data_IF_938656924527
#
_entry.id   IF_938656924527
#
_cell.length_a   1.000
_cell.length_b   1.000
_cell.length_c   1.000
_cell.angle_alpha   90.00
_cell.angle_beta   90.00
_cell.angle_gamma   90.00
#
_symmetry.space_group_name_H-M   'P 1'
#
loop_
_entity.id
_entity.type
_entity.pdbx_description
1 polymer ?
#
# COMPACT_ATOMS: atom_id res chain seq x y z
N UNK A 1 -9.70 -43.90 -9.37
CA UNK A 1 -9.72 -42.32 -9.62
C UNK A 1 -8.81 -41.42 -8.39
N UNK A 2 -8.49 -40.43 -9.49
CA UNK A 2 -7.53 -39.77 -9.06
C UNK A 2 -8.32 -38.47 -7.91
N UNK A 3 -7.87 -39.36 -6.27
CA UNK A 3 -8.24 -38.45 -5.32
C UNK A 3 -7.64 -37.17 -4.83
N UNK A 4 -7.91 -36.03 -5.99
CA UNK A 4 -7.55 -34.63 -5.87
C UNK A 4 -8.54 -34.03 -5.70
N UNK A 5 -8.55 -33.57 -4.30
CA UNK A 5 -9.83 -32.19 -3.85
C UNK A 5 -9.64 -31.05 -5.01
N UNK A 6 -10.83 -30.72 -4.96
CA UNK A 6 -11.17 -29.93 -6.13
C UNK A 6 -10.21 -28.40 -5.40
N UNK A 7 -9.38 -28.08 -6.23
CA UNK A 7 -8.82 -26.63 -6.02
C UNK A 7 -7.85 -26.35 -7.23
N UNK A 8 -7.43 -24.96 -6.54
CA UNK A 8 -6.56 -24.53 -7.28
C UNK A 8 -4.61 -25.12 -6.74
N UNK A 9 -4.16 -25.84 -7.49
CA UNK A 9 -2.80 -26.30 -7.13
C UNK A 9 -1.56 -25.10 -7.52
N UNK A 10 -0.72 -24.92 -6.68
CA UNK A 10 -0.09 -23.97 -7.24
C UNK A 10 1.22 -24.09 -6.17
N UNK A 11 2.68 -23.98 -7.04
CA UNK A 11 4.07 -24.19 -5.79
C UNK A 11 3.90 -22.54 -5.39
N UNK A 12 3.31 -21.57 -5.59
CA UNK A 12 3.40 -20.15 -4.46
C UNK A 12 3.11 -20.22 -3.28
N UNK A 13 4.01 -19.78 -2.77
CA UNK A 13 3.82 -19.54 -1.25
C UNK A 13 3.46 -18.08 -0.66
N UNK A 14 2.60 -18.30 -0.59
CA UNK A 14 1.76 -16.37 -0.03
C UNK A 14 2.35 -16.08 1.11
N UNK A 15 2.98 -14.50 0.95
CA UNK A 15 3.41 -14.06 2.52
C UNK A 15 2.28 -13.87 3.15
N UNK A 16 1.32 -13.41 2.77
CA UNK A 16 0.07 -13.11 3.81
C UNK A 16 -1.08 -14.59 4.53
N UNK A 17 -1.61 -14.59 5.48
CA UNK A 17 -2.43 -15.94 5.90
C UNK A 17 -3.72 -15.72 5.55
N UNK A 18 -4.84 -16.66 4.62
CA UNK A 18 -5.73 -16.64 4.33
C UNK A 18 -6.84 -15.79 5.65
N UNK A 19 -7.02 -14.70 5.18
CA UNK A 19 -8.46 -14.19 6.17
C UNK A 19 -9.38 -15.29 6.04
N UNK A 20 -10.01 -16.24 7.79
CA UNK A 20 -10.92 -17.40 7.37
C UNK A 20 -12.40 -16.52 7.90
N UNK A 21 -12.37 -15.29 8.19
CA UNK A 21 -13.60 -14.51 8.42
C UNK A 21 -14.55 -13.98 6.67
N UNK A 22 -13.90 -13.35 5.56
CA UNK A 22 -14.08 -13.33 4.71
C UNK A 22 -14.60 -14.42 4.18
N UNK A 23 -13.95 -15.74 4.20
CA UNK A 23 -13.89 -17.18 3.65
C UNK A 23 -15.16 -17.51 4.02
N UNK A 24 -15.57 -17.62 5.40
CA UNK A 24 -16.77 -17.64 5.89
C UNK A 24 -17.73 -17.05 5.60
N UNK A 25 -17.84 -16.00 5.58
CA UNK A 25 -18.83 -15.17 4.78
C UNK A 25 -19.24 -14.85 3.33
N UNK A 26 -18.47 -15.30 2.67
CA UNK A 26 -18.52 -16.18 1.27
C UNK A 26 -19.35 -17.17 1.00
N UNK A 27 -18.95 -18.43 1.96
CA UNK A 27 -19.25 -19.92 2.34
C UNK A 27 -21.03 -19.51 2.39
N UNK A 28 -21.16 -19.04 3.58
CA UNK A 28 -22.51 -18.55 3.97
C UNK A 28 -23.16 -18.09 2.81
N UNK A 29 -22.63 -17.07 2.21
CA UNK A 29 -23.52 -16.84 1.12
C UNK A 29 -23.80 -17.54 -0.07
N UNK A 30 -23.15 -18.61 -0.54
CA UNK A 30 -23.34 -19.80 -1.26
C UNK A 30 -24.46 -20.60 -0.61
N UNK A 31 -24.10 -20.72 0.51
CA UNK A 31 -25.25 -21.63 0.99
C UNK A 31 -26.40 -20.87 1.02
N UNK A 32 -26.70 -19.64 1.45
CA UNK A 32 -27.87 -18.73 1.23
C UNK A 32 -28.24 -18.38 0.39
N UNK A 33 -27.76 -19.22 -1.09
CA UNK A 33 -28.63 -18.39 -2.45
C UNK A 33 -28.17 -16.83 -2.60
N UNK A 34 -27.40 -16.63 -1.96
CA UNK A 34 -27.32 -15.02 -1.79
C UNK A 34 -26.76 -14.61 -3.28
N UNK A 35 -27.22 -13.04 -3.79
CA UNK A 35 -27.34 -13.21 -4.87
C UNK A 35 -26.03 -12.48 -5.55
N UNK A 36 -25.22 -13.07 -6.85
CA UNK A 36 -23.98 -13.05 -6.94
C UNK A 36 -23.43 -11.76 -6.96
N UNK A 37 -24.39 -10.60 -7.27
CA UNK A 37 -23.57 -8.69 -7.39
C UNK A 37 -23.38 -8.48 -5.71
N UNK A 38 -23.44 -9.63 -4.87
CA UNK A 38 -23.72 -8.92 -3.11
C UNK A 38 -22.23 -9.53 -2.91
N UNK A 39 -21.97 -11.13 -3.41
CA UNK A 39 -21.17 -11.66 -3.03
C UNK A 39 -19.66 -11.39 -3.51
N UNK A 40 -19.62 -10.45 -5.00
CA UNK A 40 -18.71 -9.51 -5.91
C UNK A 40 -18.44 -8.33 -5.12
N UNK A 41 -19.14 -7.32 -4.70
CA UNK A 41 -19.64 -6.25 -3.79
C UNK A 41 -18.78 -6.77 -2.68
N UNK A 42 -18.69 -7.67 -1.50
CA UNK A 42 -18.02 -8.27 -0.44
C UNK A 42 -17.03 -8.31 -0.62
N UNK A 43 -16.27 -9.32 -1.49
CA UNK A 43 -14.73 -9.25 -1.70
C UNK A 43 -14.24 -8.15 -2.18
N UNK A 44 -15.10 -7.08 -3.24
CA UNK A 44 -14.06 -6.10 -3.81
C UNK A 44 -13.99 -5.24 -2.42
N UNK A 45 -14.59 -5.05 -1.58
CA UNK A 45 -14.86 -4.63 -0.32
C UNK A 45 -13.56 -4.62 0.29
N UNK A 46 -13.33 -6.04 0.65
CA UNK A 46 -12.27 -6.47 1.16
C UNK A 46 -10.78 -6.52 1.06
N UNK A 47 -10.84 -6.36 -0.49
CA UNK A 47 -9.48 -6.12 -0.92
C UNK A 47 -8.70 -5.31 -0.80
N UNK A 48 -10.02 -4.06 -1.25
CA UNK A 48 -9.61 -2.58 -0.97
C UNK A 48 -9.32 -2.33 -0.06
N UNK A 49 -9.83 -2.65 1.42
CA UNK A 49 -9.38 -2.42 2.51
C UNK A 49 -8.13 -2.61 2.67
N UNK A 50 -7.50 -4.20 2.26
CA UNK A 50 -6.64 -4.75 2.45
C UNK A 50 -5.57 -4.35 1.64
N UNK A 51 -5.62 -3.53 0.18
CA UNK A 51 -4.87 -2.93 -0.29
C UNK A 51 -4.72 -1.65 0.36
N UNK A 52 -5.42 -0.45 0.83
CA UNK A 52 -5.30 0.59 1.41
C UNK A 52 -4.66 0.04 2.66
N UNK A 53 -5.00 -0.87 3.55
CA UNK A 53 -4.03 -1.48 5.26
C UNK A 53 -2.47 -1.60 4.40
N UNK A 54 -2.25 -2.06 3.24
CA UNK A 54 -0.69 -2.24 2.97
C UNK A 54 -0.38 -0.96 2.01
N UNK A 55 -0.79 0.05 1.81
CA UNK A 55 -0.65 1.06 0.98
C UNK A 55 -0.34 2.43 2.16
N UNK A 56 -1.16 2.52 3.07
CA UNK A 56 -0.68 3.41 4.49
C UNK A 56 0.36 3.38 4.67
N UNK A 57 1.42 2.21 5.72
CA UNK A 57 2.91 2.48 5.81
C UNK A 57 3.55 3.07 4.88
N UNK A 58 3.79 3.09 3.30
CA UNK A 58 4.09 3.44 2.22
C UNK A 58 3.61 4.98 1.80
N UNK A 59 2.80 5.31 2.35
CA UNK A 59 2.43 6.57 1.52
C UNK A 59 2.75 7.77 3.09
N UNK A 60 2.67 7.08 4.42
CA UNK A 60 3.50 7.77 5.46
C UNK A 60 4.90 7.76 5.77
N UNK A 61 5.14 7.12 5.14
CA UNK A 61 7.06 7.01 4.99
C UNK A 61 7.34 7.99 3.64
N UNK A 62 6.44 7.38 2.37
CA UNK A 62 6.79 9.05 1.89
C UNK A 62 6.71 10.24 2.28
N UNK A 63 5.51 10.65 2.96
CA UNK A 63 5.63 12.18 3.46
C UNK A 63 6.64 12.11 4.40
N UNK A 64 7.17 10.88 5.02
CA UNK A 64 8.61 11.56 5.83
C UNK A 64 9.60 11.84 5.26
N UNK A 65 9.81 11.62 4.27
CA UNK A 65 11.05 12.14 3.16
C UNK A 65 10.82 13.11 2.33
N UNK A 66 9.51 13.78 2.97
CA UNK A 66 9.49 15.09 2.04
C UNK A 66 10.39 16.07 3.14
N UNK A 67 10.67 17.54 2.26
CA UNK A 67 11.11 18.50 2.91
C UNK A 67 10.33 19.21 3.69
N UNK A 68 9.87 19.86 4.95
CA UNK A 68 9.38 20.51 5.67
C UNK A 68 9.36 22.05 4.92
N UNK A 69 7.98 22.31 5.20
CA UNK A 69 7.47 23.46 4.54
C UNK A 69 8.56 25.15 5.14
N UNK A 70 8.70 24.91 6.36
CA UNK A 70 9.46 25.79 7.12
C UNK A 70 10.99 26.22 6.54
N UNK A 71 11.64 25.22 6.06
CA UNK A 71 13.06 25.23 4.77
C UNK A 71 12.85 25.59 3.29
N UNK A 72 11.81 26.10 3.19
CA UNK A 72 11.63 26.45 1.77
C UNK A 72 12.23 27.57 1.77
N UNK A 73 13.08 27.96 1.68
CA UNK A 73 13.44 29.97 1.07
C UNK A 73 13.31 29.86 -0.32
N UNK A 74 12.69 31.11 -0.64
CA UNK A 74 12.23 32.04 -1.80
C UNK A 74 13.77 31.75 -2.61
N UNK A 75 15.06 31.88 -1.84
CA UNK A 75 16.43 32.35 -2.41
C UNK A 75 17.08 31.10 -2.68
N UNK A 76 16.19 29.90 -2.59
CA UNK A 76 17.43 28.70 -2.79
C UNK A 76 16.86 27.71 -3.33
N UNK A 77 17.28 26.78 -4.06
CA UNK A 77 16.72 25.73 -5.32
C UNK A 77 15.69 25.07 -4.28
N UNK A 78 14.93 24.56 -4.71
CA UNK A 78 13.28 23.49 -4.89
C UNK A 78 13.77 22.34 -3.84
N UNK A 79 14.00 22.24 -2.35
CA UNK A 79 14.26 20.88 -1.69
C UNK A 79 13.81 19.61 -2.67
N UNK A 80 15.04 18.81 -2.86
CA UNK A 80 14.14 17.70 -3.18
C UNK A 80 14.02 16.56 -1.80
N UNK A 81 12.85 15.73 -2.53
CA UNK A 81 12.85 14.59 -1.53
C UNK A 81 14.00 13.82 -0.99
N UNK A 82 13.91 13.23 0.13
CA UNK A 82 14.83 12.43 0.47
C UNK A 82 14.76 11.06 -0.32
N UNK A 83 15.74 10.37 -0.49
CA UNK A 83 15.73 9.04 -1.38
C UNK A 83 14.78 7.93 -0.95
N UNK A 84 14.30 7.34 -1.46
CA UNK A 84 13.30 6.42 -0.92
C UNK A 84 14.07 5.14 -0.50
N UNK A 85 14.37 4.53 0.60
CA UNK A 85 15.25 3.32 0.97
C UNK A 85 14.12 2.24 1.92
N UNK A 86 14.32 1.12 1.10
CA UNK A 86 13.58 -0.32 1.75
C UNK A 86 13.98 -0.59 2.63
N UNK A 87 15.15 -0.71 3.12
CA UNK A 87 15.40 -0.73 4.06
C UNK A 87 15.18 0.02 5.70
N UNK A 88 15.34 1.38 5.57
CA UNK A 88 14.55 2.13 6.80
C UNK A 88 12.99 2.30 6.17
N UNK A 89 12.17 1.84 5.20
CA UNK A 89 10.66 1.64 5.61
C UNK A 89 10.56 -0.03 6.39
N UNK A 90 11.55 -0.66 5.91
CA UNK A 90 11.00 -2.21 6.80
C UNK A 90 11.18 -1.49 7.94
N UNK A 91 12.00 -0.88 8.38
CA UNK A 91 12.18 -0.76 10.08
C UNK A 91 11.50 -0.21 10.57
N UNK A 92 10.39 0.84 9.74
CA UNK A 92 9.12 1.47 10.57
C UNK A 92 8.37 0.47 10.32
N UNK A 93 8.12 -0.46 9.83
CA UNK A 93 6.87 -1.80 10.01
C UNK A 93 6.29 -1.96 11.22
N UNK A 94 7.47 -2.19 12.14
CA UNK A 94 7.26 -2.76 13.50
C UNK A 94 6.31 -1.90 14.11
N UNK A 95 6.59 -0.85 13.99
CA UNK A 95 5.35 0.15 14.45
C UNK A 95 4.46 1.00 14.16
N UNK A 96 4.97 0.96 12.52
CA UNK A 96 3.79 1.69 11.72
C UNK A 96 3.34 0.79 10.49
N UNK A 97 3.41 -0.50 10.70
CA UNK A 97 3.06 -1.21 9.33
C UNK A 97 1.56 -1.69 9.54
N UNK A 98 1.35 -2.69 8.76
CA UNK A 98 -0.13 -3.11 8.05
C UNK A 98 -0.78 -3.58 9.04
N UNK A 99 -0.94 -3.92 10.43
CA UNK A 99 -0.72 -4.42 11.76
C UNK A 99 -2.09 -3.51 12.38
N UNK A 100 -1.69 -2.40 12.23
CA UNK A 100 -2.89 -1.18 13.00
C UNK A 100 -4.14 -0.89 12.26
N UNK A 101 -4.26 -1.50 11.04
CA UNK A 101 -5.09 -1.27 9.82
C UNK A 101 -5.86 -2.72 9.90
N UNK A 102 -5.50 -3.87 9.81
CA UNK A 102 -5.57 -4.92 9.74
C UNK A 102 -5.13 -5.74 10.52
N UNK A 103 -6.06 -6.97 10.79
CA UNK A 103 -5.21 -8.52 11.37
C UNK A 103 -5.32 -9.47 11.09
N UNK A 104 -4.96 -9.36 9.33
CA UNK A 104 -4.35 -10.25 8.46
C UNK A 104 -3.01 -10.64 9.25
N UNK A 105 -2.71 -11.02 9.25
CA UNK A 105 -0.69 -11.93 9.87
C UNK A 105 -0.12 -12.58 8.49
N UNK A 106 0.98 -12.76 8.96
CA UNK A 106 1.77 -13.14 7.61
C UNK A 106 3.58 -12.27 7.26
N UNK A 107 4.00 -12.81 6.53
CA UNK A 107 5.09 -11.89 5.94
C UNK A 107 5.19 -10.74 5.04
N UNK A 108 4.67 -9.58 5.75
CA UNK A 108 4.33 -8.13 5.51
C UNK A 108 5.39 -7.86 5.29
N UNK A 109 6.70 -8.02 5.57
CA UNK A 109 7.93 -7.45 5.02
C UNK A 109 8.62 -8.03 3.71
N UNK A 110 8.07 -9.64 3.33
CA UNK A 110 8.65 -10.17 2.53
C UNK A 110 7.64 -9.85 0.98
N UNK A 111 5.96 -9.60 1.54
CA UNK A 111 5.39 -8.58 0.50
C UNK A 111 5.76 -7.88 0.11
N UNK A 112 6.44 -6.47 0.73
CA UNK A 112 6.79 -5.23 0.51
C UNK A 112 8.65 -5.58 -0.52
N UNK A 113 9.42 -6.32 -0.32
CA UNK A 113 10.33 -6.55 -0.91
C UNK A 113 9.73 -6.96 -1.85
N UNK A 114 9.21 -7.68 -1.93
CA UNK A 114 8.41 -8.46 -3.40
C UNK A 114 7.67 -6.96 -4.11
N UNK A 115 7.34 -6.32 -3.88
CA UNK A 115 6.48 -5.32 -4.50
C UNK A 115 7.47 -3.96 -4.39
N UNK A 116 8.38 -3.90 -4.31
CA UNK A 116 9.19 -2.66 -4.57
C UNK A 116 10.11 -3.88 -5.86
N UNK A 117 10.12 -4.87 -6.48
CA UNK A 117 10.53 -5.25 -7.07
C UNK A 117 9.82 -5.73 -8.89
N UNK A 118 8.53 -4.88 -8.35
CA UNK A 118 7.29 -5.13 -9.24
C UNK A 118 7.25 -3.61 -10.19
N UNK A 119 7.00 -3.36 -11.34
CA UNK A 119 6.46 -2.63 -12.08
C UNK A 119 4.97 -1.48 -11.36
N UNK A 120 3.97 -2.31 -10.59
CA UNK A 120 3.53 -1.42 -9.90
C UNK A 120 4.13 -0.16 -8.84
N UNK A 121 4.87 -0.76 -8.12
CA UNK A 121 5.58 0.06 -7.25
C UNK A 121 6.56 1.28 -8.30
N UNK A 122 7.42 0.81 -9.16
CA UNK A 122 7.88 1.93 -10.01
C UNK A 122 6.62 2.98 -10.20
N UNK A 123 5.87 2.32 -11.08
CA UNK A 123 4.75 3.06 -11.34
C UNK A 123 3.73 4.16 -9.86
N UNK A 124 3.80 3.45 -9.19
CA UNK A 124 3.00 4.50 -7.94
C UNK A 124 4.15 5.37 -7.62
N UNK A 125 5.18 4.88 -7.36
CA UNK A 125 6.11 5.86 -6.33
C UNK A 125 6.81 7.36 -8.10
N UNK A 126 6.93 6.44 -9.31
CA UNK A 126 7.21 8.03 -10.00
C UNK A 126 6.03 8.91 -9.94
N UNK A 127 4.71 8.21 -9.80
CA UNK A 127 3.30 9.37 -9.84
C UNK A 127 3.28 10.20 -8.67
N UNK A 128 3.47 9.81 -7.23
CA UNK A 128 3.80 10.30 -6.24
C UNK A 128 5.05 11.11 -6.08
N UNK A 129 6.10 10.74 -6.39
CA UNK A 129 7.10 11.91 -6.37
C UNK A 129 7.15 12.65 -7.47
N UNK A 130 6.39 12.82 -8.58
CA UNK A 130 5.98 13.71 -8.92
C UNK A 130 4.72 14.54 -8.95
N UNK A 131 4.04 14.57 -8.20
CA UNK A 131 2.66 14.85 -7.69
C UNK A 131 3.48 15.81 -5.84
N UNK A 132 4.44 14.96 -5.39
CA UNK A 132 4.95 16.14 -4.74
C UNK A 132 6.10 16.98 -4.91
N UNK A 133 6.72 16.50 -6.24
CA UNK A 133 7.63 17.72 -6.98
C UNK A 133 7.04 18.82 -7.51
N UNK A 134 6.16 18.45 -7.88
CA UNK A 134 4.84 20.01 -8.46
C UNK A 134 4.08 20.82 -7.63
N UNK A 135 3.97 19.79 -5.98
CA UNK A 135 3.95 20.79 -5.04
C UNK A 135 4.27 21.64 -4.14
N UNK A 136 5.94 20.97 -4.06
CA UNK A 136 7.13 21.99 -3.40
C UNK A 136 7.11 23.26 -4.52
N UNK A 137 7.57 22.71 -5.74
CA UNK A 137 7.71 23.91 -7.13
C UNK A 137 6.54 25.23 -6.39
N UNK A 138 5.25 24.56 -6.52
CA UNK A 138 4.13 25.69 -6.39
C UNK A 138 3.93 26.42 -4.97
N UNK A 139 4.67 26.15 -3.90
CA UNK A 139 5.16 26.78 -2.79
C UNK A 139 5.92 27.51 -2.64
N UNK A 140 6.89 27.23 -3.12
CA UNK A 140 8.20 28.15 -4.21
C UNK A 140 8.08 29.26 -5.04
N UNK A 141 7.12 29.08 -5.74
CA UNK A 141 6.69 29.91 -6.61
C UNK A 141 5.80 31.30 -5.87
N UNK A 142 4.98 30.76 -4.26
CA UNK A 142 4.19 31.28 -3.77
C UNK A 142 4.87 32.31 -2.50
N UNK A 143 5.82 31.60 -2.34
CA UNK A 143 6.94 32.60 -1.31
C UNK A 143 7.86 33.24 -2.02
N UNK A 144 8.14 33.02 -3.54
CA UNK A 144 8.62 34.01 -4.24
C UNK A 144 7.83 35.22 -4.69
N UNK A 145 6.56 35.12 -4.94
CA UNK A 145 5.23 35.95 -5.06
C UNK A 145 5.33 37.26 -3.71
N UNK A 146 5.33 36.54 -2.54
CA UNK A 146 5.47 36.74 -1.47
C UNK A 146 6.81 37.90 -0.83
N UNK A 147 7.48 37.77 -1.19
CA UNK A 147 8.71 38.17 -1.14
C UNK A 147 9.17 39.36 -1.87
#
# INVERSE_FOLDING_TARGET
MLDSKPGVYTHYRPFLHKDKNILKKLLKGIQTKRPCEVQTALLKRHLLELTQSFMIPLERYMASLMPLQKNISPYKAAPTPRPFNPDDFVATLGTSGPQLTTGIKGDWVGLYRRFFRSPNFSGWFNARYREVSQKLQALQLEALSDA
#
